data_IF_178057821708
#
_entry.id   IF_178057821708
#
_cell.length_a   1.000
_cell.length_b   1.000
_cell.length_c   1.000
_cell.angle_alpha   90.00
_cell.angle_beta   90.00
_cell.angle_gamma   90.00
#
_symmetry.space_group_name_H-M   'P 1'
#
loop_
_entity.id
_entity.type
_entity.pdbx_description
1 polymer ?
#
# COMPACT_ATOMS: atom_id res chain seq x y z
N UNK A 1 14.94 -68.45 -3.06
CA UNK A 1 13.95 -67.42 -2.21
C UNK A 1 14.81 -66.13 -1.64
N UNK A 2 14.70 -65.34 -2.62
CA UNK A 2 15.38 -63.65 -2.00
C UNK A 2 15.52 -63.18 -1.21
N UNK A 3 16.43 -63.34 -0.34
CA UNK A 3 16.27 -62.66 1.59
C UNK A 3 16.70 -61.35 0.98
N UNK A 4 15.66 -60.13 1.35
CA UNK A 4 15.56 -58.60 1.51
C UNK A 4 15.80 -58.83 2.55
N UNK A 5 17.16 -58.00 3.05
CA UNK A 5 17.50 -57.47 4.25
C UNK A 5 16.47 -56.10 3.87
N UNK A 6 16.02 -56.35 5.79
CA UNK A 6 15.66 -55.52 6.25
C UNK A 6 15.86 -54.05 6.21
N UNK A 7 17.47 -53.06 6.20
CA UNK A 7 17.64 -52.60 6.13
C UNK A 7 17.89 -51.95 4.96
N UNK A 8 17.63 -52.32 3.72
CA UNK A 8 17.07 -51.63 2.11
C UNK A 8 15.84 -50.97 2.59
N UNK A 9 15.00 -51.49 3.00
CA UNK A 9 13.75 -51.08 3.47
C UNK A 9 13.37 -49.80 4.23
N UNK A 10 14.37 -50.12 4.83
CA UNK A 10 14.46 -48.66 6.06
C UNK A 10 15.20 -47.19 5.20
N UNK A 11 16.09 -47.50 4.09
CA UNK A 11 16.92 -46.63 3.89
C UNK A 11 16.31 -45.90 2.38
N UNK A 12 15.47 -46.91 1.79
CA UNK A 12 14.24 -46.41 0.95
C UNK A 12 13.30 -45.16 1.30
N UNK A 13 12.39 -46.00 2.49
CA UNK A 13 11.88 -45.45 3.41
C UNK A 13 12.30 -43.27 3.83
N UNK A 14 13.45 -43.79 3.75
CA UNK A 14 13.99 -42.67 4.68
C UNK A 14 14.16 -40.86 3.20
N UNK A 15 14.68 -41.80 2.26
CA UNK A 15 14.80 -41.60 0.86
C UNK A 15 13.45 -40.49 0.29
N UNK A 16 12.09 -41.93 0.51
CA UNK A 16 11.25 -41.18 0.17
C UNK A 16 10.33 -40.23 0.90
N UNK A 17 10.75 -40.20 2.26
CA UNK A 17 10.19 -38.97 2.66
C UNK A 17 11.04 -37.74 2.62
N UNK A 18 12.58 -37.70 2.45
CA UNK A 18 13.42 -36.57 2.11
C UNK A 18 13.07 -36.07 0.75
N UNK A 19 12.75 -37.24 0.04
CA UNK A 19 12.00 -36.67 -1.64
C UNK A 19 10.81 -35.74 -1.46
N UNK A 20 9.62 -36.31 -0.34
CA UNK A 20 8.40 -35.50 -0.37
C UNK A 20 8.90 -34.44 0.81
N UNK A 21 9.81 -34.21 1.38
CA UNK A 21 10.15 -32.63 2.54
C UNK A 21 10.59 -31.77 1.29
N UNK A 22 11.44 -32.03 0.52
CA UNK A 22 12.11 -31.41 -0.53
C UNK A 22 11.27 -31.16 -1.75
N UNK A 23 10.10 -31.72 -1.85
CA UNK A 23 8.62 -31.57 -2.88
C UNK A 23 7.94 -30.22 -2.19
N UNK A 24 7.67 -30.49 -0.67
CA UNK A 24 6.89 -29.48 -0.12
C UNK A 24 7.59 -28.73 -0.04
N UNK A 25 8.91 -28.33 0.40
CA UNK A 25 9.78 -27.35 0.34
C UNK A 25 9.54 -26.28 -1.18
N UNK A 26 9.31 -27.42 -2.58
CA UNK A 26 9.92 -26.01 -3.45
C UNK A 26 8.74 -25.71 -4.00
N UNK A 27 7.34 -26.48 -3.55
CA UNK A 27 5.87 -26.29 -3.71
C UNK A 27 5.80 -24.94 -2.86
N UNK A 28 6.25 -24.83 -1.56
CA UNK A 28 5.91 -23.28 -0.73
C UNK A 28 6.69 -22.44 -1.30
N UNK A 29 8.07 -22.15 -1.77
CA UNK A 29 8.54 -21.17 -2.71
C UNK A 29 7.82 -20.69 -3.93
N UNK A 30 7.25 -21.72 -4.59
CA UNK A 30 6.91 -21.17 -5.77
C UNK A 30 5.22 -20.42 -5.23
N UNK A 31 4.53 -20.88 -4.48
CA UNK A 31 3.49 -20.14 -4.28
C UNK A 31 4.00 -18.38 -3.54
N UNK A 32 5.15 -18.46 -2.79
CA UNK A 32 5.75 -17.07 -2.52
C UNK A 32 5.75 -16.04 -3.16
N UNK A 33 6.10 -16.36 -4.96
CA UNK A 33 6.69 -15.81 -5.44
C UNK A 33 5.33 -15.01 -6.39
N UNK A 34 4.26 -15.01 -6.61
CA UNK A 34 2.87 -14.71 -7.12
C UNK A 34 2.68 -13.44 -6.19
N UNK A 35 2.58 -13.53 -4.85
CA UNK A 35 2.01 -12.10 -4.02
C UNK A 35 2.95 -10.86 -4.41
N UNK A 36 4.45 -11.37 -4.51
CA UNK A 36 5.36 -10.07 -4.86
C UNK A 36 5.24 -9.07 -5.90
N UNK A 37 4.78 -10.38 -6.99
CA UNK A 37 5.08 -9.54 -8.76
C UNK A 37 4.13 -8.16 -8.10
N UNK A 38 2.44 -8.09 -7.61
CA UNK A 38 1.77 -6.97 -7.82
C UNK A 38 2.50 -5.77 -7.03
N UNK A 39 3.25 -5.51 -5.90
CA UNK A 39 4.41 -4.65 -5.35
C UNK A 39 5.03 -4.10 -6.20
N UNK A 40 5.68 -5.07 -6.14
CA UNK A 40 7.11 -5.08 -7.37
C UNK A 40 7.02 -4.41 -8.91
N UNK A 41 5.85 -4.63 -9.30
CA UNK A 41 5.86 -3.71 -10.55
C UNK A 41 5.14 -2.07 -10.52
N UNK A 42 4.33 -2.33 -9.52
CA UNK A 42 4.10 -0.97 -8.96
C UNK A 42 5.24 -0.12 -8.66
N UNK A 43 6.41 -0.70 -7.94
CA UNK A 43 7.77 0.28 -7.17
C UNK A 43 8.12 0.04 -8.32
N UNK A 44 8.41 -0.67 -9.56
CA UNK A 44 9.25 -0.52 -10.37
C UNK A 44 8.55 1.35 -11.39
N UNK A 45 7.55 1.12 -11.80
CA UNK A 45 6.83 2.24 -12.46
C UNK A 45 6.61 3.38 -11.48
N UNK A 46 6.89 3.62 -10.43
CA UNK A 46 6.73 4.47 -9.45
C UNK A 46 8.34 5.16 -9.37
N UNK A 47 9.25 3.98 -9.03
CA UNK A 47 10.70 4.21 -8.59
C UNK A 47 10.95 5.32 -10.09
N UNK A 48 10.43 4.71 -11.29
CA UNK A 48 11.05 5.06 -12.58
C UNK A 48 10.84 6.61 -12.38
N UNK A 49 9.27 6.74 -12.05
CA UNK A 49 8.97 8.25 -11.68
C UNK A 49 9.45 9.20 -11.10
N UNK A 50 9.97 8.54 -10.22
CA UNK A 50 10.32 9.40 -8.78
C UNK A 50 12.36 9.67 -9.04
N UNK A 51 12.93 8.70 -10.51
CA UNK A 51 14.30 8.99 -10.80
C UNK A 51 14.10 10.37 -11.30
N UNK A 52 13.23 10.06 -12.36
CA UNK A 52 12.62 11.49 -13.49
C UNK A 52 11.98 12.75 -12.31
N UNK A 53 12.07 12.73 -11.11
CA UNK A 53 11.77 14.05 -10.26
C UNK A 53 12.99 13.86 -9.75
N UNK A 54 13.77 13.29 -9.59
CA UNK A 54 14.99 13.76 -8.65
C UNK A 54 15.93 14.17 -9.88
N UNK A 55 16.02 14.06 -10.64
CA UNK A 55 16.83 14.78 -11.75
C UNK A 55 16.76 16.14 -11.75
N UNK A 56 15.39 16.57 -11.32
CA UNK A 56 15.44 18.39 -11.62
C UNK A 56 15.78 18.80 -9.96
N UNK A 57 16.59 20.10 -10.16
CA UNK A 57 17.18 21.15 -9.41
C UNK A 57 16.02 21.08 -7.98
N UNK A 58 17.08 20.57 -6.80
CA UNK A 58 15.88 20.57 -5.69
C UNK A 58 14.43 20.40 -5.66
N UNK A 59 14.26 18.28 -5.77
CA UNK A 59 12.98 18.13 -5.68
C UNK A 59 12.15 17.69 -4.87
N UNK A 60 11.23 18.45 -4.72
CA UNK A 60 9.71 18.29 -3.89
C UNK A 60 8.98 17.69 -4.73
N UNK A 61 8.37 16.53 -3.49
CA UNK A 61 7.88 15.49 -3.89
C UNK A 61 7.24 14.92 -3.14
N UNK A 62 6.20 13.88 -2.96
CA UNK A 62 5.89 13.40 -2.06
C UNK A 62 5.06 12.27 -2.61
N UNK A 63 4.57 11.06 -2.58
CA UNK A 63 3.86 9.68 -2.66
C UNK A 63 2.90 9.78 -1.77
N UNK A 64 1.21 8.95 -1.95
CA UNK A 64 0.71 8.14 -1.43
C UNK A 64 0.57 6.48 -2.05
N UNK A 65 0.76 5.32 -1.53
CA UNK A 65 0.33 4.30 -1.57
C UNK A 65 -0.89 4.02 -0.79
N UNK A 66 -1.60 3.47 -1.68
CA UNK A 66 -3.27 2.94 -0.76
C UNK A 66 -3.03 1.63 -0.98
N UNK A 67 -3.71 0.72 -0.24
CA UNK A 67 -3.67 -0.73 -0.31
C UNK A 67 -4.68 -1.24 0.78
N UNK A 68 -5.33 -2.56 0.80
CA UNK A 68 -6.02 -3.39 1.69
C UNK A 68 -5.70 -4.52 1.41
N UNK A 69 -5.33 -5.72 2.41
CA UNK A 69 -4.68 -6.54 1.75
C UNK A 69 -5.79 -7.96 1.53
N UNK A 70 -5.47 -8.53 0.85
CA UNK A 70 -6.26 -9.20 -0.11
C UNK A 70 -7.45 -9.07 -1.07
N UNK A 71 -7.39 -7.61 -1.38
CA UNK A 71 -8.34 -6.85 -2.13
C UNK A 71 -7.95 -6.67 -3.23
N UNK A 72 -8.49 -7.66 -4.44
CA UNK A 72 -8.18 -7.75 -5.92
C UNK A 72 -9.08 -6.77 -6.75
N UNK A 73 -8.80 -6.56 -7.62
CA UNK A 73 -9.28 -5.51 -9.06
C UNK A 73 -9.04 -5.96 -9.98
N UNK A 74 -10.32 -5.66 -10.61
CA UNK A 74 -10.33 -6.29 -12.24
C UNK A 74 -10.21 -5.05 -13.00
N UNK A 75 -9.86 -4.73 -14.27
CA UNK A 75 -9.84 -3.40 -15.31
C UNK A 75 -9.77 -4.14 -16.74
N UNK A 76 -10.97 -3.39 -17.46
CA UNK A 76 -10.93 -3.60 -18.79
C UNK A 76 -9.86 -2.22 -19.21
N UNK A 77 -8.84 -2.95 -19.91
CA UNK A 77 -8.59 -1.78 -20.44
C UNK A 77 -8.72 -1.22 -21.82
N UNK A 78 -8.30 -0.06 -22.36
CA UNK A 78 -8.70 0.12 -23.68
C UNK A 78 -8.37 -0.26 -25.14
N UNK A 79 -7.50 -1.67 -25.30
CA UNK A 79 -7.31 -2.17 -26.06
C UNK A 79 -8.31 -3.56 -26.01
N UNK A 80 -9.04 -3.71 -25.23
CA UNK A 80 -10.03 -4.57 -24.74
C UNK A 80 -8.92 -5.90 -23.83
N UNK A 81 -8.12 -5.58 -23.28
CA UNK A 81 -6.97 -6.37 -22.33
C UNK A 81 -7.85 -7.13 -21.34
N UNK A 82 -8.08 -7.49 -20.40
CA UNK A 82 -8.34 -7.56 -18.63
C UNK A 82 -6.88 -7.43 -18.34
N UNK A 83 -6.82 -6.43 -17.28
CA UNK A 83 -5.50 -6.55 -16.38
C UNK A 83 -5.88 -6.80 -15.52
N UNK A 84 -5.88 -7.92 -13.88
CA UNK A 84 -5.94 -8.03 -12.73
C UNK A 84 -4.96 -7.77 -11.83
N UNK A 85 -5.42 -7.25 -10.55
CA UNK A 85 -4.06 -7.82 -9.45
C UNK A 85 -4.12 -9.50 -9.16
N UNK A 86 -3.31 -9.76 -8.99
CA UNK A 86 -3.11 -10.97 -8.46
C UNK A 86 -3.30 -11.75 -6.79
N UNK A 87 -3.47 -10.55 -6.04
CA UNK A 87 -3.28 -10.59 -4.76
C UNK A 87 -3.89 -9.56 -3.75
N UNK A 88 -3.32 -8.27 -4.45
CA UNK A 88 -3.61 -6.73 -3.64
C UNK A 88 -3.46 -5.86 -4.36
N UNK A 89 -4.22 -5.04 -4.42
CA UNK A 89 -4.25 -3.65 -5.84
C UNK A 89 -3.93 -2.57 -4.79
N UNK A 90 -2.71 -1.69 -5.30
CA UNK A 90 -1.97 -1.00 -5.43
C UNK A 90 -1.87 0.17 -5.94
N UNK A 91 -2.46 1.13 -5.23
CA UNK A 91 -2.63 2.52 -5.79
C UNK A 91 -1.81 3.36 -5.41
N UNK A 92 -0.95 3.93 -6.12
CA UNK A 92 -0.01 5.04 -5.88
C UNK A 92 -0.50 6.34 -6.43
N UNK A 93 -0.27 7.13 -5.44
CA UNK A 93 -0.39 8.75 -6.03
C UNK A 93 0.59 9.49 -6.25
N UNK A 94 1.23 10.24 -6.69
CA UNK A 94 2.74 10.70 -7.10
C UNK A 94 2.13 12.12 -6.59
N UNK A 95 2.88 13.27 -6.40
CA UNK A 95 2.99 14.19 -6.03
C UNK A 95 3.84 15.24 -6.39
N UNK A 96 3.91 16.36 -7.49
CA UNK A 96 5.49 17.06 -7.01
C UNK A 96 4.96 18.70 -7.48
N UNK A 97 5.51 19.96 -7.01
CA UNK A 97 5.43 20.84 -7.11
C UNK A 97 5.61 21.09 -8.56
N UNK A 98 4.40 22.18 -9.09
CA UNK A 98 4.44 22.82 -10.33
C UNK A 98 5.18 24.43 -10.17
N UNK A 99 4.25 24.51 -9.39
CA UNK A 99 4.19 26.13 -8.84
C UNK A 99 4.07 26.24 -7.13
N UNK A 100 3.71 27.75 -6.85
CA UNK A 100 3.41 27.80 -5.46
C UNK A 100 2.27 27.34 -4.63
N UNK A 101 1.56 27.63 -5.70
CA UNK A 101 -0.41 26.62 -5.61
C UNK A 101 -0.69 25.77 -6.11
N UNK A 102 -0.11 24.96 -6.61
CA UNK A 102 -0.02 23.91 -7.87
C UNK A 102 0.45 22.53 -7.30
N UNK A 103 0.03 21.27 -7.46
CA UNK A 103 0.39 19.74 -7.72
C UNK A 103 -0.01 19.34 -9.03
N UNK A 104 1.31 18.88 -9.59
CA UNK A 104 0.86 17.73 -10.05
C UNK A 104 0.49 16.69 -9.33
N UNK A 105 -0.35 15.94 -10.11
CA UNK A 105 -0.87 14.11 -9.64
C UNK A 105 -0.38 13.50 -10.74
N UNK A 106 0.08 12.33 -10.12
CA UNK A 106 -0.04 10.68 -11.20
C UNK A 106 -0.35 9.97 -10.37
N UNK A 107 -1.48 9.34 -10.92
CA UNK A 107 -1.78 7.64 -10.62
C UNK A 107 -0.79 6.55 -11.18
N UNK A 108 -0.46 5.56 -10.30
CA UNK A 108 0.03 4.34 -10.72
C UNK A 108 -0.95 3.22 -9.97
N UNK A 109 -0.95 1.98 -10.67
CA UNK A 109 -1.81 1.22 -10.10
C UNK A 109 -0.79 -0.24 -10.90
N UNK A 110 -1.15 -1.49 -10.34
CA UNK A 110 -0.86 -2.84 -10.67
C UNK A 110 -1.21 -2.75 -12.19
N UNK A 111 -2.07 -2.00 -12.97
CA UNK A 111 -2.03 -1.80 -14.57
C UNK A 111 -1.95 -1.12 -15.18
N UNK A 112 -0.50 -0.16 -14.99
CA UNK A 112 0.45 1.01 -15.27
C UNK A 112 -0.62 2.01 -15.14
N UNK A 113 0.58 2.84 -15.40
CA UNK A 113 0.17 4.55 -15.24
C UNK A 113 -1.08 5.58 -15.61
N UNK A 114 -1.39 6.27 -14.84
CA UNK A 114 -2.17 7.13 -16.10
C UNK A 114 -1.30 8.31 -15.83
N UNK A 115 -1.93 9.69 -17.13
CA UNK A 115 -1.54 10.21 -17.21
C UNK A 115 -1.78 11.61 -16.46
N UNK A 116 -0.36 12.13 -15.88
CA UNK A 116 -0.37 13.15 -14.87
C UNK A 116 -1.45 14.72 -15.20
N UNK A 117 -1.91 15.17 -14.21
CA UNK A 117 -2.62 16.49 -14.26
C UNK A 117 -2.49 17.43 -13.03
N UNK A 118 -2.56 18.70 -13.37
CA UNK A 118 -2.47 19.54 -12.08
C UNK A 118 -3.83 19.72 -11.37
N UNK A 119 -3.27 20.16 -10.05
CA UNK A 119 -4.47 20.65 -9.34
C UNK A 119 -3.97 21.25 -8.31
N UNK A 120 -5.02 22.14 -7.26
CA UNK A 120 -4.63 23.75 -6.66
C UNK A 120 -4.67 22.68 -5.47
N UNK A 121 -3.37 23.38 -4.56
CA UNK A 121 -3.39 23.45 -3.29
C UNK A 121 -4.77 24.19 -2.72
N UNK A 122 -5.42 23.04 -1.61
CA UNK A 122 -6.33 23.78 -0.40
C UNK A 122 -4.93 24.11 0.45
N UNK A 123 -6.03 25.26 0.79
CA UNK A 123 -5.43 25.96 2.20
C UNK A 123 -5.09 25.32 3.13
N UNK A 124 -5.62 24.12 3.35
CA UNK A 124 -5.89 23.27 4.51
C UNK A 124 -4.83 22.05 4.61
N UNK A 125 -4.49 21.63 2.74
CA UNK A 125 -3.00 21.15 2.19
C UNK A 125 -1.76 21.87 2.38
N UNK A 126 -2.42 22.88 1.69
CA UNK A 126 -0.65 24.39 1.77
C UNK A 126 -0.16 23.99 3.38
N UNK A 127 -1.50 24.53 4.32
CA UNK A 127 -1.02 24.18 6.28
C UNK A 127 -0.12 23.06 6.22
N UNK A 128 -0.63 21.88 5.81
CA UNK A 128 0.20 20.77 6.35
C UNK A 128 1.15 20.16 5.69
N UNK A 129 1.34 20.62 4.43
CA UNK A 129 2.73 20.33 3.75
C UNK A 129 3.87 21.84 4.36
N UNK A 130 3.15 22.57 4.70
CA UNK A 130 4.32 23.47 5.81
C UNK A 130 4.56 23.06 6.56
N UNK A 131 4.34 22.24 7.49
CA UNK A 131 4.33 22.08 8.68
C UNK A 131 5.08 20.17 8.80
N UNK A 132 6.68 20.55 7.96
CA UNK A 132 7.33 19.88 7.87
C UNK A 132 7.75 18.68 9.18
N UNK A 133 8.14 19.59 10.32
CA UNK A 133 8.22 18.52 11.29
C UNK A 133 6.91 17.67 11.92
N UNK A 134 6.02 18.18 11.93
CA UNK A 134 4.98 17.43 12.61
C UNK A 134 4.67 16.07 11.53
N UNK A 135 5.02 16.22 10.00
CA UNK A 135 4.78 14.88 9.48
C UNK A 135 6.07 14.21 9.83
N UNK A 136 7.39 14.06 10.08
CA UNK A 136 8.20 13.71 9.98
C UNK A 136 8.03 12.82 11.74
N UNK A 137 7.95 13.47 12.32
CA UNK A 137 7.88 12.99 13.91
C UNK A 137 6.23 12.74 14.52
N UNK A 138 5.55 12.76 13.91
CA UNK A 138 3.88 12.19 14.84
C UNK A 138 3.56 11.26 13.92
N UNK A 139 3.02 10.50 15.13
CA UNK A 139 3.00 8.99 14.10
C UNK A 139 1.48 8.26 14.71
N UNK A 140 1.21 7.75 13.95
CA UNK A 140 -0.49 7.39 14.21
C UNK A 140 -0.57 6.16 15.31
N UNK A 141 -1.09 6.58 16.29
CA UNK A 141 -0.76 5.08 17.24
C UNK A 141 -1.86 4.04 16.78
N UNK A 142 -1.81 2.96 17.49
CA UNK A 142 -2.89 1.73 17.05
C UNK A 142 -3.81 1.83 17.87
N UNK A 143 -5.01 1.32 16.80
CA UNK A 143 -6.31 1.17 17.65
C UNK A 143 -6.08 0.62 19.31
N UNK A 144 -7.07 1.87 20.09
CA UNK A 144 -6.48 0.53 21.59
C UNK A 144 -8.00 0.42 22.09
N UNK A 145 -8.91 -0.02 22.25
CA UNK A 145 -10.01 -0.70 23.02
C UNK A 145 -9.98 0.00 23.94
N UNK A 146 -11.14 0.82 24.51
CA UNK A 146 -11.43 0.74 25.58
C UNK A 146 -11.42 -0.01 26.89
N UNK A 147 -12.11 -1.29 26.49
CA UNK A 147 -12.27 -2.20 27.07
C UNK A 147 -11.89 -3.47 25.86
N UNK A 148 -11.30 -4.54 26.63
CA UNK A 148 -10.78 -6.15 26.05
C UNK A 148 -11.99 -6.92 26.42
N UNK A 149 -12.77 -8.02 25.82
CA UNK A 149 -13.29 -8.84 26.07
C UNK A 149 -12.76 -10.34 26.14
N UNK A 150 -12.95 -11.06 27.00
CA UNK A 150 -12.25 -12.49 27.07
C UNK A 150 -12.55 -13.86 25.88
N UNK A 151 -13.72 -13.31 25.49
CA UNK A 151 -14.13 -13.71 24.73
C UNK A 151 -13.77 -13.62 23.09
N UNK A 152 -14.15 -14.19 22.20
CA UNK A 152 -14.05 -14.11 20.94
C UNK A 152 -15.26 -13.78 20.55
N UNK A 153 -15.07 -12.49 19.51
CA UNK A 153 -16.60 -12.09 19.00
C UNK A 153 -16.85 -11.94 17.24
N UNK A 154 -17.97 -12.73 17.39
CA UNK A 154 -18.12 -12.94 16.07
C UNK A 154 -17.97 -12.11 14.85
N UNK A 155 -18.00 -12.01 13.61
CA UNK A 155 -17.86 -11.03 12.81
C UNK A 155 -17.71 -9.45 12.72
N UNK A 156 -16.62 -9.32 13.03
CA UNK A 156 -15.82 -8.20 12.67
C UNK A 156 -15.07 -7.95 11.14
N UNK A 157 -15.81 -7.05 10.30
CA UNK A 157 -15.34 -6.62 8.93
C UNK A 157 -13.80 -6.17 9.35
N UNK A 158 -13.15 -7.17 8.31
CA UNK A 158 -11.53 -6.78 8.42
C UNK A 158 -11.58 -5.85 7.82
N UNK A 159 -10.79 -4.83 8.66
CA UNK A 159 -10.07 -3.51 7.73
C UNK A 159 -8.82 -3.66 7.73
N UNK A 160 -8.03 -4.32 6.99
CA UNK A 160 -6.98 -4.20 6.36
C UNK A 160 -6.19 -3.13 5.52
N UNK A 161 -7.42 -2.06 5.39
CA UNK A 161 -6.84 -0.71 4.36
C UNK A 161 -5.99 -0.14 5.41
N UNK A 162 -4.09 0.03 4.21
CA UNK A 162 -3.32 0.62 5.34
C UNK A 162 -2.99 1.41 3.66
N UNK A 163 -2.53 2.88 4.24
CA UNK A 163 -1.81 3.93 3.66
C UNK A 163 -0.19 4.30 3.70
N UNK A 164 0.33 3.97 2.92
CA UNK A 164 1.83 4.40 2.81
C UNK A 164 2.44 5.58 2.13
N UNK A 165 3.33 6.46 3.06
CA UNK A 165 3.72 7.86 2.38
C UNK A 165 5.04 7.53 2.63
N UNK A 166 5.70 8.41 1.31
CA UNK A 166 6.79 9.20 0.96
C UNK A 166 7.36 10.34 0.76
N UNK A 167 7.78 11.09 1.55
CA UNK A 167 7.90 12.59 1.41
C UNK A 167 9.72 12.50 0.76
N UNK A 168 10.19 13.68 -0.10
CA UNK A 168 11.09 14.05 -0.24
C UNK A 168 11.28 15.92 -0.25
N UNK A 169 11.22 16.32 0.82
CA UNK A 169 11.35 17.80 1.20
C UNK A 169 12.73 18.38 1.60
N UNK A 170 13.18 19.32 0.71
CA UNK A 170 14.74 19.64 1.41
C UNK A 170 16.18 18.95 1.26
N UNK A 171 15.59 17.67 0.37
CA UNK A 171 16.66 16.54 0.38
C UNK A 171 16.45 15.42 1.41
N UNK A 172 15.65 15.78 2.55
CA UNK A 172 15.12 14.87 3.55
C UNK A 172 14.32 13.76 2.61
N UNK A 173 14.37 12.20 3.39
CA UNK A 173 13.87 11.35 3.03
C UNK A 173 12.99 10.94 4.11
N UNK A 174 11.74 10.90 4.04
CA UNK A 174 11.09 10.18 5.40
C UNK A 174 9.74 9.39 4.69
N UNK A 175 9.56 8.16 5.58
CA UNK A 175 7.65 7.72 5.38
C UNK A 175 6.87 7.43 6.77
N UNK A 176 5.61 7.23 6.29
CA UNK A 176 5.12 7.56 7.29
C UNK A 176 3.94 6.41 6.88
N UNK A 177 3.74 5.31 7.57
CA UNK A 177 2.60 4.56 7.23
C UNK A 177 1.56 4.27 8.59
N UNK A 178 -0.08 3.97 8.07
CA UNK A 178 -0.99 3.65 9.20
C UNK A 178 -1.75 2.81 8.22
N UNK A 179 -2.71 2.10 8.88
CA UNK A 179 -4.06 1.47 9.21
C UNK A 179 -5.12 2.46 8.86
N UNK A 180 -6.15 2.65 8.75
CA UNK A 180 -7.17 3.26 8.25
C UNK A 180 -8.19 2.64 9.25
N UNK A 181 -8.31 1.38 10.42
CA UNK A 181 -8.82 1.27 11.27
C UNK A 181 -8.55 2.31 12.98
N UNK A 182 -7.36 2.57 12.69
CA UNK A 182 -6.60 3.13 13.93
C UNK A 182 -6.91 4.10 14.32
N UNK A 183 -7.77 5.32 13.01
CA UNK A 183 -8.51 6.31 12.95
C UNK A 183 -10.23 6.16 13.41
N UNK A 184 -10.81 5.00 13.64
CA UNK A 184 -11.91 4.77 13.21
C UNK A 184 -12.38 4.34 14.67
N UNK A 185 -13.74 4.56 14.97
CA UNK A 185 -14.60 3.92 16.19
C UNK A 185 -15.32 2.90 15.58
N UNK A 186 -15.12 2.00 14.58
CA UNK A 186 -15.97 0.95 14.31
C UNK A 186 -16.02 -0.20 14.47
N UNK A 187 -15.54 -0.43 15.73
CA UNK A 187 -15.07 -1.59 16.60
C UNK A 187 -16.14 -1.84 17.69
N UNK A 188 -16.52 -2.68 17.99
CA UNK A 188 -17.33 -2.72 19.64
C UNK A 188 -17.18 -1.98 20.60
N UNK A 189 -15.94 -1.60 20.78
CA UNK A 189 -15.00 -0.40 22.03
C UNK A 189 -14.59 0.62 21.22
N UNK A 190 -14.99 1.65 22.31
CA UNK A 190 -14.10 3.05 21.86
C UNK A 190 -12.64 3.04 21.19
N UNK A 191 -12.08 3.69 20.30
CA UNK A 191 -10.65 3.34 20.38
C UNK A 191 -10.14 5.00 20.98
N UNK A 192 -9.26 4.53 21.90
CA UNK A 192 -8.87 5.72 23.17
C UNK A 192 -7.96 6.85 22.02
N UNK A 193 -7.11 6.35 21.32
CA UNK A 193 -6.20 6.64 20.18
C UNK A 193 -6.99 7.74 19.15
N UNK A 194 -8.14 7.00 18.67
CA UNK A 194 -8.89 8.09 17.51
C UNK A 194 -8.56 9.64 17.42
N UNK A 195 -9.17 10.06 19.07
CA UNK A 195 -8.86 11.51 18.64
C UNK A 195 -7.61 12.32 18.45
N UNK A 196 -6.46 11.38 19.22
CA UNK A 196 -5.34 11.91 18.94
C UNK A 196 -4.87 11.57 17.52
N UNK A 197 -5.41 10.73 17.13
CA UNK A 197 -4.77 10.46 15.31
C UNK A 197 -5.12 11.07 14.86
N UNK A 198 -6.71 11.42 14.42
CA UNK A 198 -7.53 12.50 13.62
C UNK A 198 -7.06 14.05 14.06
N UNK A 199 -5.81 13.99 15.12
CA UNK A 199 -5.48 15.49 15.40
C UNK A 199 -4.51 15.94 14.58
N UNK A 200 -3.28 14.66 13.83
CA UNK A 200 -2.39 15.01 13.38
C UNK A 200 -2.18 15.77 12.20
N UNK A 201 -1.10 16.24 11.88
CA UNK A 201 -0.98 16.74 10.61
C UNK A 201 -1.07 16.09 9.60
N UNK A 202 -0.59 14.65 9.28
CA UNK A 202 -0.59 13.40 7.98
C UNK A 202 -2.03 13.26 7.95
N UNK A 203 -2.80 13.29 9.23
CA UNK A 203 -4.02 12.93 8.91
C UNK A 203 -5.12 13.53 8.49
N UNK A 204 -4.91 14.96 8.69
CA UNK A 204 -5.09 16.18 7.82
C UNK A 204 -5.04 16.37 6.75
N UNK A 205 -3.60 15.96 5.95
CA UNK A 205 -3.28 15.93 4.96
C UNK A 205 -4.05 14.67 4.20
N UNK A 206 -4.04 13.44 4.56
CA UNK A 206 -4.88 12.29 4.09
C UNK A 206 -6.32 12.73 3.76
N UNK A 207 -6.82 13.62 4.53
CA UNK A 207 -8.14 13.49 4.22
C UNK A 207 -8.39 14.41 3.40
N UNK A 208 -8.08 15.66 2.72
CA UNK A 208 -7.77 16.60 1.96
C UNK A 208 -7.42 15.38 0.62
N UNK A 209 -6.36 14.71 0.64
CA UNK A 209 -5.87 14.15 -0.41
C UNK A 209 -7.11 12.76 -0.46
N UNK A 210 -8.04 12.31 -0.30
CA UNK A 210 -8.64 11.36 -0.38
C UNK A 210 -10.15 12.39 -1.10
N UNK A 211 -10.48 13.27 -0.33
CA UNK A 211 -10.92 13.85 -1.00
C UNK A 211 -11.03 14.70 -2.34
N UNK A 212 -9.69 14.95 -2.88
CA UNK A 212 -9.12 15.09 -3.72
C UNK A 212 -9.67 14.15 -5.02
N UNK A 213 -9.14 13.02 -4.40
CA UNK A 213 -8.75 11.74 -5.12
C UNK A 213 -10.05 10.89 -5.71
N UNK A 214 -10.87 10.76 -4.03
CA UNK A 214 -12.08 10.47 -4.63
C UNK A 214 -12.88 11.18 -5.94
N UNK A 215 -13.16 12.32 -5.50
CA UNK A 215 -13.75 13.73 -6.62
C UNK A 215 -13.02 13.57 -8.16
N UNK A 216 -11.81 13.25 -8.15
CA UNK A 216 -10.92 13.25 -9.16
C UNK A 216 -11.56 11.52 -9.77
N UNK A 217 -11.57 10.52 -9.28
CA UNK A 217 -12.05 9.25 -10.00
C UNK A 217 -13.77 9.28 -10.27
N UNK A 218 -14.61 9.84 -9.10
CA UNK A 218 -15.87 10.18 -9.48
C UNK A 218 -16.43 11.04 -11.05
N UNK A 219 -15.43 11.80 -11.04
CA UNK A 219 -15.38 12.31 -12.29
C UNK A 219 -14.38 11.96 -13.52
N UNK A 220 -13.94 11.08 -13.47
CA UNK A 220 -13.05 10.05 -14.29
C UNK A 220 -11.96 10.76 -14.99
N UNK A 221 -10.93 11.50 -14.20
CA UNK A 221 -10.29 12.70 -14.38
C UNK A 221 -9.13 11.66 -14.50
N UNK A 222 -8.73 10.43 -13.87
CA UNK A 222 -7.33 9.20 -14.10
C UNK A 222 -7.56 8.58 -15.53
N UNK A 223 -6.94 9.14 -16.67
CA UNK A 223 -6.55 8.54 -18.03
C UNK A 223 -5.98 7.93 -18.22
N UNK A 224 -5.42 6.58 -17.73
CA UNK A 224 -4.72 5.66 -18.44
C UNK A 224 -3.86 5.95 -19.52
N UNK A 225 -2.69 5.61 -19.13
CA UNK A 225 -1.40 5.62 -19.87
C UNK A 225 -1.61 4.64 -21.44
N UNK A 226 -1.77 3.83 -22.54
CA UNK A 226 -2.44 3.46 -23.56
C UNK A 226 -2.08 2.17 -22.55
#
# INVERSE_FOLDING_TARGET
MQNTSPVYLLISNYFMQMKKLLFFLLVTITCTVYAQNDLDYVNIIVNQKMAELEMQDTPEYFFRNDYCDGNIEIFKLRDGKICSSNSTYYAVYVFWKEDENTLNIQKFDNCGSFKPFTIVVTKAMARALKDKEKLMYEDVLPYKAEKVDDNAFGNMSVQSCHKNYKFVFDNKVFEKSFNQFDLTNESKYKNLNAAHNNSLALIKLDNEISEIVKNLEINGKFFREN
#
